data_IF_446229330874
#
_entry.id   IF_446229330874
#
_cell.length_a   1.000
_cell.length_b   1.000
_cell.length_c   1.000
_cell.angle_alpha   90.00
_cell.angle_beta   90.00
_cell.angle_gamma   90.00
#
_symmetry.space_group_name_H-M   'P 1'
#
loop_
_entity.id
_entity.type
_entity.pdbx_description
1 polymer ?
#
# COMPACT_ATOMS: atom_id res chain seq x y z
N UNK A 1 26.44 -1.29 4.24
CA UNK A 1 25.38 -1.50 4.78
C UNK A 1 25.44 -2.69 5.96
N UNK A 2 25.69 -3.73 5.80
CA UNK A 2 25.32 -4.93 6.38
C UNK A 2 27.14 -4.90 6.98
N UNK A 3 28.08 -4.73 6.39
CA UNK A 3 29.63 -4.49 6.51
C UNK A 3 29.88 -3.00 7.51
N UNK A 4 28.70 -2.21 7.41
CA UNK A 4 29.08 -0.63 8.40
C UNK A 4 28.77 -1.25 9.73
N UNK A 5 27.40 -2.16 9.67
CA UNK A 5 26.94 -2.08 10.75
C UNK A 5 28.25 -3.21 11.62
N UNK A 6 28.11 -4.26 11.14
CA UNK A 6 29.42 -5.45 11.53
C UNK A 6 30.48 -4.66 12.24
N UNK A 7 30.96 -3.65 11.44
CA UNK A 7 32.16 -3.18 12.18
C UNK A 7 31.65 -2.26 13.50
N UNK A 8 30.83 -1.70 13.62
CA UNK A 8 30.00 -0.53 15.23
C UNK A 8 29.74 -1.47 15.90
N UNK A 9 28.70 -2.65 15.43
CA UNK A 9 29.08 -3.83 16.58
C UNK A 9 29.93 -4.29 17.11
N UNK A 10 31.05 -4.37 16.28
CA UNK A 10 32.10 -5.31 16.30
C UNK A 10 32.70 -3.79 17.77
N UNK A 11 32.80 -2.75 17.64
CA UNK A 11 33.50 -1.37 18.26
C UNK A 11 32.74 -1.32 19.63
N UNK A 12 31.73 -1.91 19.56
CA UNK A 12 30.82 -2.07 20.95
C UNK A 12 29.78 -1.24 20.87
N UNK A 13 29.03 -0.78 20.17
CA UNK A 13 27.65 -0.56 19.86
C UNK A 13 26.54 -1.76 20.35
N UNK A 14 25.95 -1.01 21.28
CA UNK A 14 24.70 -1.97 21.98
C UNK A 14 23.90 -2.25 20.68
N UNK A 15 23.22 -3.00 20.57
CA UNK A 15 21.78 -3.45 19.73
C UNK A 15 20.79 -2.62 20.77
N UNK A 16 20.00 -1.61 19.83
CA UNK A 16 18.62 -1.31 20.31
C UNK A 16 17.44 -1.74 19.68
N UNK A 17 16.21 -1.79 20.07
CA UNK A 17 14.85 -1.86 19.42
C UNK A 17 14.75 -1.34 18.38
N UNK A 18 15.16 0.15 18.17
CA UNK A 18 14.82 0.77 17.05
C UNK A 18 15.61 0.52 15.99
N UNK A 19 17.00 0.35 16.20
CA UNK A 19 17.65 -0.61 14.91
C UNK A 19 16.75 -1.72 14.52
N UNK A 20 16.50 -3.03 15.60
CA UNK A 20 15.76 -3.86 15.12
C UNK A 20 14.59 -3.49 14.23
N UNK A 21 13.81 -2.72 14.68
CA UNK A 21 12.44 -1.99 14.06
C UNK A 21 12.77 -1.70 12.37
N UNK A 22 14.25 -0.75 12.34
CA UNK A 22 14.47 -0.36 11.42
C UNK A 22 14.85 -1.48 10.16
N UNK A 23 15.57 -2.64 10.80
CA UNK A 23 16.25 -3.47 10.00
C UNK A 23 14.72 -4.55 9.34
N UNK A 24 13.36 -4.36 9.99
CA UNK A 24 12.51 -5.29 9.63
C UNK A 24 11.91 -4.13 8.73
N UNK A 25 11.74 -2.67 9.07
CA UNK A 25 11.01 -2.01 7.75
C UNK A 25 12.22 -1.98 6.62
N UNK A 26 13.46 -1.94 6.94
CA UNK A 26 14.42 -2.43 5.16
C UNK A 26 13.77 -3.47 4.39
N UNK A 27 13.82 -4.38 5.68
CA UNK A 27 13.38 -5.94 4.93
C UNK A 27 12.14 -5.86 4.08
N UNK A 28 10.61 -4.93 4.84
CA UNK A 28 9.38 -5.03 4.20
C UNK A 28 9.53 -4.49 2.87
N UNK A 29 10.56 -3.40 3.11
CA UNK A 29 10.23 -2.15 1.74
C UNK A 29 11.16 -2.81 0.81
N UNK A 30 11.88 -3.71 0.97
CA UNK A 30 12.61 -4.56 -0.49
C UNK A 30 11.57 -5.52 -0.71
N UNK A 31 11.00 -6.33 0.27
CA UNK A 31 9.99 -7.33 -0.08
C UNK A 31 8.94 -6.75 -1.03
N UNK A 32 8.33 -5.43 -0.86
CA UNK A 32 7.14 -4.54 -1.70
C UNK A 32 8.04 -4.71 -2.56
N UNK A 33 9.05 -3.87 -3.06
CA UNK A 33 9.63 -3.29 -4.07
C UNK A 33 10.39 -4.53 -5.09
N UNK A 34 10.85 -5.90 -4.41
CA UNK A 34 11.52 -6.65 -4.92
C UNK A 34 10.91 -7.32 -6.24
N UNK A 35 9.68 -7.47 -6.85
CA UNK A 35 9.35 -7.57 -8.19
C UNK A 35 9.87 -7.07 -9.37
N UNK A 36 9.75 -5.77 -8.74
CA UNK A 36 10.89 -4.10 -9.58
C UNK A 36 11.96 -4.23 -9.66
N UNK A 37 12.96 -4.86 -8.48
CA UNK A 37 14.04 -4.97 -8.15
C UNK A 37 15.15 -5.21 -10.07
N UNK A 38 16.00 -4.45 -9.22
CA UNK A 38 17.21 -4.59 -10.55
C UNK A 38 17.81 -6.07 -9.92
N UNK A 39 17.47 -7.05 -11.21
CA UNK A 39 17.85 -8.36 -11.14
C UNK A 39 19.20 -8.72 -11.04
N UNK A 40 19.95 -7.66 -11.47
CA UNK A 40 21.88 -7.33 -11.01
C UNK A 40 22.14 -7.45 -9.93
N UNK A 41 21.39 -6.85 -8.99
CA UNK A 41 21.58 -6.48 -7.73
C UNK A 41 21.07 -7.71 -6.87
N UNK A 42 20.06 -8.27 -7.31
CA UNK A 42 19.07 -8.97 -6.05
C UNK A 42 19.76 -9.75 -5.12
N UNK A 43 20.58 -10.85 -5.89
CA UNK A 43 21.05 -11.56 -5.00
C UNK A 43 22.14 -11.15 -3.88
N UNK A 44 23.04 -10.02 -4.61
CA UNK A 44 23.92 -9.53 -3.43
C UNK A 44 23.05 -8.40 -2.59
N UNK A 45 21.85 -7.82 -2.67
CA UNK A 45 20.93 -7.53 -1.81
C UNK A 45 20.30 -8.47 -0.62
N UNK A 46 19.80 -9.64 -1.52
CA UNK A 46 19.56 -10.22 -0.32
C UNK A 46 20.12 -11.19 0.74
N UNK A 47 21.72 -11.14 0.55
CA UNK A 47 22.81 -12.16 1.12
C UNK A 47 23.03 -10.39 2.24
N UNK A 48 23.33 -9.49 1.48
CA UNK A 48 23.70 -8.29 2.12
C UNK A 48 22.12 -8.37 3.50
N UNK A 49 21.00 -8.13 3.39
CA UNK A 49 19.60 -8.11 3.83
C UNK A 49 20.09 -9.79 5.22
N UNK A 50 20.18 -10.33 4.88
CA UNK A 50 20.02 -11.55 5.49
C UNK A 50 20.96 -11.39 6.52
N UNK A 51 22.36 -10.88 6.42
CA UNK A 51 23.29 -10.88 7.09
C UNK A 51 23.11 -9.31 8.23
N UNK A 52 22.31 -8.57 7.64
CA UNK A 52 21.69 -7.67 8.54
C UNK A 52 20.56 -8.20 9.52
N UNK A 53 19.63 -9.31 9.34
CA UNK A 53 18.82 -9.53 10.15
C UNK A 53 19.87 -10.79 11.26
N UNK A 54 20.83 -11.73 10.75
CA UNK A 54 21.69 -12.28 11.66
C UNK A 54 22.61 -10.86 12.35
N UNK A 55 23.02 -9.58 12.62
CA UNK A 55 23.68 -9.00 12.98
C UNK A 55 22.80 -8.05 13.98
N UNK A 56 21.53 -8.03 13.87
CA UNK A 56 20.92 -7.85 14.53
C UNK A 56 19.49 -8.21 15.34
N UNK A 57 19.72 -9.07 15.35
CA UNK A 57 18.40 -10.36 15.89
C UNK A 57 17.20 -10.50 15.33
N UNK A 58 17.30 -9.96 14.13
CA UNK A 58 15.56 -10.06 13.15
C UNK A 58 15.12 -10.96 13.12
N UNK A 59 14.21 -11.67 12.75
CA UNK A 59 13.95 -12.71 11.90
C UNK A 59 13.36 -12.25 10.22
N UNK A 60 14.35 -13.08 9.68
CA UNK A 60 13.78 -12.80 8.10
C UNK A 60 12.55 -12.03 8.01
N UNK A 61 11.82 -11.08 7.01
CA UNK A 61 11.05 -10.69 7.00
C UNK A 61 10.33 -11.57 5.62
N UNK A 62 8.89 -11.93 5.83
CA UNK A 62 8.65 -13.17 4.76
C UNK A 62 8.27 -12.71 3.13
N UNK A 63 9.04 -13.70 2.34
CA UNK A 63 8.79 -12.98 0.86
C UNK A 63 6.86 -12.69 0.67
N UNK A 64 6.69 -11.45 0.35
CA UNK A 64 6.09 -10.49 -0.51
C UNK A 64 4.84 -11.60 -1.08
N UNK A 65 3.82 -12.53 -0.93
CA UNK A 65 3.06 -12.58 -1.83
C UNK A 65 2.36 -11.95 -2.41
N UNK A 66 2.64 -11.67 -3.59
CA UNK A 66 0.85 -10.78 -4.45
C UNK A 66 0.04 -11.81 -5.42
N UNK A 67 -0.67 -10.83 -5.49
CA UNK A 67 -2.29 -11.74 -6.08
C UNK A 67 -1.91 -11.50 -7.56
N UNK A 68 -2.46 -12.65 -8.06
CA UNK A 68 -2.45 -12.90 -9.62
C UNK A 68 -3.28 -12.14 -10.62
N UNK A 69 -4.12 -11.60 -9.65
CA UNK A 69 -5.18 -10.84 -10.91
C UNK A 69 -6.53 -11.62 -11.60
N UNK A 70 -6.16 -13.14 -11.31
CA UNK A 70 -7.73 -13.52 -11.39
C UNK A 70 -8.56 -14.15 -10.69
N UNK A 71 -7.75 -14.78 -9.55
CA UNK A 71 -8.02 -15.33 -8.86
C UNK A 71 -9.43 -15.05 -7.72
N UNK A 72 -9.95 -15.71 -6.88
CA UNK A 72 -11.23 -14.89 -6.12
C UNK A 72 -10.37 -14.13 -4.78
N UNK A 73 -10.39 -13.06 -4.55
CA UNK A 73 -9.43 -12.07 -3.15
C UNK A 73 -10.30 -12.61 -2.24
N UNK A 74 -9.46 -12.92 -1.55
CA UNK A 74 -9.92 -12.82 -0.06
C UNK A 74 -9.20 -12.37 0.94
N UNK A 75 -9.75 -12.06 2.10
CA UNK A 75 -9.18 -11.66 3.58
C UNK A 75 -9.31 -12.47 4.72
N UNK A 76 -8.06 -12.60 5.52
CA UNK A 76 -8.15 -13.14 6.93
C UNK A 76 -8.68 -12.47 7.81
N UNK A 77 -8.10 -11.01 7.60
CA UNK A 77 -8.31 -10.11 8.94
C UNK A 77 -10.09 -9.78 9.25
N UNK A 78 -9.86 -9.03 10.01
CA UNK A 78 -10.69 -8.18 10.82
C UNK A 78 -11.23 -6.75 11.01
N UNK A 79 -11.70 -6.16 10.75
CA UNK A 79 -11.77 -4.54 10.68
C UNK A 79 -11.09 -4.03 9.32
N UNK A 80 -11.70 -2.82 9.36
CA UNK A 80 -11.52 -2.43 7.76
C UNK A 80 -9.93 -2.02 7.71
N UNK A 81 -9.15 -1.61 8.77
CA UNK A 81 -7.94 -0.99 8.78
C UNK A 81 -6.83 -2.00 8.53
N UNK A 82 -7.26 -3.19 9.35
CA UNK A 82 -6.20 -4.75 8.90
C UNK A 82 -6.58 -4.96 7.30
N UNK A 83 -7.77 -4.85 7.27
CA UNK A 83 -8.66 -5.61 5.85
C UNK A 83 -7.62 -4.76 4.60
N UNK A 84 -7.52 -3.60 5.00
CA UNK A 84 -6.71 -2.69 3.82
C UNK A 84 -5.50 -2.50 3.85
N UNK A 85 -5.04 -2.87 4.82
CA UNK A 85 -3.10 -3.38 5.10
C UNK A 85 -3.23 -4.76 3.96
N UNK A 86 -4.23 -5.89 4.57
CA UNK A 86 -3.88 -6.92 3.89
C UNK A 86 -4.42 -6.96 2.28
N UNK A 87 -5.16 -6.43 1.46
CA UNK A 87 -5.50 -5.61 0.43
C UNK A 87 -4.26 -4.82 -0.06
N UNK A 88 -3.84 -3.99 0.18
CA UNK A 88 -2.36 -3.13 0.26
C UNK A 88 -1.53 -4.14 0.01
N UNK A 89 -1.13 -4.76 1.23
CA UNK A 89 0.39 -5.92 0.55
C UNK A 89 0.02 -7.14 -0.69
N UNK A 90 -1.63 -7.40 -0.55
CA UNK A 90 -1.88 -8.80 -1.71
C UNK A 90 -2.21 -8.06 -3.02
N UNK A 91 -2.47 -6.77 -3.28
CA UNK A 91 -3.13 -6.48 -4.21
C UNK A 91 -2.26 -5.17 -5.03
N UNK A 92 -1.04 -4.58 -4.65
CA UNK A 92 -1.14 -3.21 -5.07
C UNK A 92 0.80 -3.36 -5.62
N UNK A 93 1.06 -3.29 -6.84
CA UNK A 93 2.66 -3.31 -6.98
C UNK A 93 3.51 -1.81 -6.38
N UNK A 94 4.71 -2.16 -6.34
CA UNK A 94 5.20 -1.17 -5.82
C UNK A 94 5.43 0.07 -6.48
N UNK A 95 5.18 -0.07 -7.96
CA UNK A 95 5.13 0.90 -9.14
C UNK A 95 3.67 0.93 -10.07
N UNK A 96 3.13 2.02 -10.00
CA UNK A 96 2.09 1.95 -11.27
C UNK A 96 0.86 1.88 -10.67
N UNK A 97 0.07 1.51 -11.48
CA UNK A 97 -1.29 1.43 -11.61
C UNK A 97 -1.77 -0.43 -11.32
N UNK A 98 -2.50 -0.55 -10.01
CA UNK A 98 -2.62 -2.24 -10.27
C UNK A 98 -3.39 -2.96 -10.76
N UNK A 99 -3.17 -4.49 -10.97
CA UNK A 99 -3.71 -5.14 -12.25
C UNK A 99 -5.19 -4.82 -12.20
N UNK A 100 -5.82 -5.00 -10.93
CA UNK A 100 -7.86 -4.74 -10.84
C UNK A 100 -8.07 -3.57 -10.34
N UNK A 101 -9.38 -3.40 -10.44
CA UNK A 101 -10.14 -2.24 -10.07
C UNK A 101 -9.84 -2.43 -8.51
N UNK A 102 -10.21 -3.47 -7.94
CA UNK A 102 -10.13 -3.84 -6.17
C UNK A 102 -8.73 -3.39 -5.85
N UNK A 103 -7.99 -3.41 -6.62
CA UNK A 103 -6.77 -3.18 -6.19
C UNK A 103 -6.27 -1.71 -6.54
N UNK A 104 -6.61 -0.38 -7.37
CA UNK A 104 -6.65 0.30 -8.06
C UNK A 104 -7.46 1.76 -6.60
N UNK A 105 -8.35 1.06 -6.06
CA UNK A 105 -9.44 1.21 -5.08
C UNK A 105 -8.77 1.68 -4.24
N UNK A 106 -8.10 0.49 -3.15
CA UNK A 106 -6.77 0.37 -2.30
C UNK A 106 -6.31 1.24 -2.52
N UNK A 107 -5.34 1.34 -3.68
CA UNK A 107 -4.18 1.92 -4.21
C UNK A 107 -4.59 3.54 -3.81
N UNK A 108 -5.51 3.88 -4.24
CA UNK A 108 -6.37 5.67 -4.44
C UNK A 108 -6.15 6.01 -3.14
N UNK A 109 -7.08 5.09 -2.33
CA UNK A 109 -7.83 5.27 -0.75
C UNK A 109 -6.55 5.21 0.02
N UNK A 110 -5.33 4.74 -0.14
CA UNK A 110 -3.97 5.12 0.63
C UNK A 110 -3.30 5.41 0.39
N UNK A 111 -3.25 6.07 -1.54
CA UNK A 111 -2.46 6.87 -1.72
C UNK A 111 -3.14 8.50 -1.42
N UNK A 112 -4.36 8.90 -1.05
CA UNK A 112 -4.80 9.77 -1.25
C UNK A 112 -4.87 10.12 0.95
N UNK A 113 -5.13 9.50 1.60
CA UNK A 113 -4.54 9.13 3.16
C UNK A 113 -3.16 8.85 2.79
N UNK A 114 -2.32 9.10 2.55
CA UNK A 114 -0.53 9.09 3.01
C UNK A 114 -0.61 10.74 2.69
N UNK A 115 -1.04 11.00 1.37
CA UNK A 115 -0.64 12.56 0.88
C UNK A 115 -1.17 13.57 1.70
N UNK A 116 -2.61 13.22 2.19
CA UNK A 116 -2.95 14.55 3.60
C UNK A 116 -2.52 14.18 4.54
N UNK A 117 -2.29 12.99 5.23
CA UNK A 117 -2.17 12.67 6.73
C UNK A 117 -0.33 12.85 7.28
N UNK A 118 0.55 12.26 6.16
CA UNK A 118 1.41 11.98 6.15
C UNK A 118 2.63 13.10 5.75
N UNK A 119 1.74 13.84 4.33
CA UNK A 119 2.37 14.56 3.64
C UNK A 119 2.04 16.05 3.81
N UNK A 120 1.07 16.12 4.86
CA UNK A 120 0.22 17.55 4.64
C UNK A 120 0.07 17.92 3.49
N UNK A 121 -0.58 17.36 2.84
CA UNK A 121 -1.22 17.43 0.99
C UNK A 121 0.34 18.19 0.17
N UNK A 122 1.47 18.11 0.79
CA UNK A 122 2.68 19.05 0.14
C UNK A 122 2.22 18.74 -1.61
N UNK A 123 2.17 17.46 -1.44
CA UNK A 123 2.21 17.01 -3.40
C UNK A 123 0.97 17.12 -4.38
N UNK A 124 0.05 17.30 -3.23
CA UNK A 124 -1.29 17.23 -4.20
C UNK A 124 -1.52 18.13 -4.89
N UNK A 125 -1.99 17.40 -6.50
CA UNK A 125 -2.35 18.26 -7.69
C UNK A 125 -3.16 17.83 -8.42
N UNK A 126 -3.45 18.01 -9.68
CA UNK A 126 -4.86 17.55 -10.38
C UNK A 126 -4.55 16.28 -10.35
N UNK A 127 -3.58 15.41 -10.64
CA UNK A 127 -3.35 13.75 -10.59
C UNK A 127 -4.49 13.25 -9.11
N UNK A 128 -4.19 13.66 -8.27
CA UNK A 128 -4.79 13.16 -7.31
C UNK A 128 -6.41 13.55 -7.00
N UNK A 129 -7.20 14.67 -7.57
CA UNK A 129 -8.17 15.31 -7.86
C UNK A 129 -8.82 13.97 -8.56
N UNK A 130 -7.89 13.72 -9.93
CA UNK A 130 -8.31 12.13 -10.99
C UNK A 130 -8.42 11.21 -10.49
N UNK A 131 -7.57 10.65 -9.42
CA UNK A 131 -8.10 9.78 -8.55
C UNK A 131 -9.18 9.67 -7.90
N UNK A 132 -9.47 10.62 -7.14
CA UNK A 132 -10.92 10.99 -6.11
C UNK A 132 -11.82 10.85 -7.10
N UNK A 133 -12.05 11.57 -8.29
CA UNK A 133 -12.95 11.41 -9.37
C UNK A 133 -13.38 9.97 -10.00
N UNK A 134 -12.16 9.51 -10.18
CA UNK A 134 -12.25 7.51 -11.01
C UNK A 134 -12.81 6.58 -9.67
N UNK A 135 -12.50 6.87 -8.59
CA UNK A 135 -12.71 5.89 -7.10
C UNK A 135 -14.35 6.42 -7.00
N UNK A 136 -15.08 7.34 -7.73
CA UNK A 136 -16.25 7.21 -7.15
C UNK A 136 -16.97 6.09 -8.68
N UNK A 137 -16.26 6.38 -9.92
CA UNK A 137 -16.51 5.68 -10.65
C UNK A 137 -16.37 4.19 -10.41
N UNK A 138 -15.62 3.97 -9.99
CA UNK A 138 -14.65 2.04 -9.76
C UNK A 138 -16.17 2.03 -8.89
N UNK A 139 -16.21 2.75 -7.46
CA UNK A 139 -17.26 1.75 -6.32
C UNK A 139 -19.37 1.84 -7.22
N UNK A 140 -18.92 2.48 -8.50
CA UNK A 140 -20.31 2.10 -8.93
C UNK A 140 -20.00 0.86 -9.97
N UNK A 141 -18.90 0.29 -10.26
CA UNK A 141 -18.62 -0.91 -10.80
C UNK A 141 -19.42 -2.19 -9.84
N UNK A 142 -19.51 -3.25 -10.69
CA UNK A 142 -19.69 -4.72 -9.89
C UNK A 142 -21.09 -4.53 -8.92
N UNK A 143 -21.08 -5.36 -8.06
CA UNK A 143 -22.07 -4.86 -6.89
C UNK A 143 -21.21 -3.28 -6.23
N UNK A 144 -22.00 -2.50 -6.96
CA UNK A 144 -22.26 -1.41 -6.31
C UNK A 144 -22.09 -1.06 -4.64
N UNK A 145 -21.35 0.63 -4.20
CA UNK A 145 -21.81 1.05 -2.89
C UNK A 145 -23.57 0.88 -2.87
N UNK A 146 -24.13 0.92 -1.90
CA UNK A 146 -25.32 1.06 -1.78
C UNK A 146 -25.35 2.51 -1.68
N UNK A 147 -26.34 3.50 -2.44
CA UNK A 147 -26.69 4.58 -2.84
C UNK A 147 -26.42 5.60 -1.63
N UNK A 148 -26.54 5.21 -0.44
CA UNK A 148 -26.43 6.62 0.68
C UNK A 148 -24.48 6.50 1.02
N UNK A 149 -23.98 5.14 0.85
CA UNK A 149 -22.55 5.20 0.66
C UNK A 149 -22.15 5.41 -0.19
N UNK A 150 -22.10 5.84 -1.69
CA UNK A 150 -21.95 6.10 -3.09
C UNK A 150 -22.36 7.42 -3.07
N UNK A 151 -23.17 8.04 -2.02
CA UNK A 151 -23.47 9.60 -2.06
C UNK A 151 -22.65 10.27 -1.55
N UNK A 152 -22.18 9.46 0.22
CA UNK A 152 -21.05 9.50 1.24
C UNK A 152 -19.67 9.86 0.35
N UNK A 153 -19.36 8.96 -0.26
CA UNK A 153 -17.94 8.72 -1.05
C UNK A 153 -17.85 10.14 -1.97
N UNK A 154 -18.72 10.65 -2.63
CA UNK A 154 -18.99 11.50 -3.51
C UNK A 154 -18.72 12.85 -3.08
N UNK A 155 -19.48 12.92 -1.58
CA UNK A 155 -19.38 14.20 -0.93
C UNK A 155 -17.86 14.19 -0.51
N UNK A 156 -16.92 13.12 0.40
CA UNK A 156 -16.28 13.08 0.99
C UNK A 156 -15.01 13.62 -0.26
N UNK A 157 -14.93 12.75 -1.27
CA UNK A 157 -14.36 13.62 -2.53
C UNK A 157 -14.26 14.90 -3.40
N UNK A 158 -15.40 15.19 -2.76
CA UNK A 158 -15.24 16.82 -2.86
C UNK A 158 -14.60 17.76 -1.63
N UNK A 159 -15.23 16.86 -0.51
CA UNK A 159 -14.43 17.31 0.81
C UNK A 159 -12.77 17.81 0.59
N UNK A 160 -12.18 16.68 0.14
CA UNK A 160 -10.64 16.16 -0.16
C UNK A 160 -10.29 17.37 -1.14
N UNK A 161 -11.31 17.85 -2.14
CA UNK A 161 -10.18 18.63 -3.41
C UNK A 161 -9.46 19.27 -3.00
N UNK A 162 -9.29 19.62 -2.17
CA UNK A 162 -7.99 20.59 -2.01
C UNK A 162 -6.47 19.86 -1.33
N UNK A 163 -6.72 18.86 -1.10
CA UNK A 163 -5.85 18.25 -0.45
C UNK A 163 -5.90 18.39 0.95
N UNK A 164 -6.77 18.79 1.54
CA UNK A 164 -6.99 18.65 3.06
C UNK A 164 -8.17 17.81 3.46
N UNK A 165 -7.95 17.34 4.70
CA UNK A 165 -8.77 16.11 5.65
C UNK A 165 -8.03 15.67 6.62
N UNK A 166 -9.11 15.27 7.84
CA UNK A 166 -8.56 14.37 8.48
C UNK A 166 -9.32 13.16 8.64
N UNK A 167 -10.64 12.92 8.93
CA UNK A 167 -11.31 11.58 8.88
C UNK A 167 -11.71 11.00 7.68
N UNK A 168 -12.14 12.11 6.68
CA UNK A 168 -12.33 11.67 5.39
C UNK A 168 -11.67 10.63 5.03
N UNK A 169 -10.27 10.99 4.85
CA UNK A 169 -9.50 9.66 3.80
C UNK A 169 -9.59 7.82 4.34
N UNK A 170 -9.64 7.96 6.15
CA UNK A 170 -10.01 7.26 6.42
C UNK A 170 -10.97 6.61 6.55
N UNK A 171 -12.40 6.91 6.23
CA UNK A 171 -13.47 6.72 5.53
C UNK A 171 -13.50 6.28 4.04
N UNK A 172 -13.24 6.89 3.24
CA UNK A 172 -12.85 6.50 1.73
C UNK A 172 -11.96 5.20 2.05
N UNK A 173 -11.19 4.64 2.75
CA UNK A 173 -10.16 3.34 2.89
C UNK A 173 -11.89 2.58 3.63
N UNK A 174 -12.23 2.94 4.37
CA UNK A 174 -13.24 1.87 5.03
C UNK A 174 -13.82 1.50 3.74
N UNK A 175 -14.87 2.51 3.03
CA UNK A 175 -15.56 2.06 1.90
C UNK A 175 -15.06 1.39 0.58
N UNK A 176 -13.74 1.36 0.65
CA UNK A 176 -12.90 0.95 -0.52
C UNK A 176 -13.05 -0.52 0.21
N UNK A 177 -12.64 -0.97 1.26
CA UNK A 177 -12.59 -2.33 1.65
C UNK A 177 -13.88 -3.04 1.37
N UNK A 178 -15.05 -2.40 2.12
CA UNK A 178 -16.33 -2.95 1.61
C UNK A 178 -16.81 -2.70 0.25
N UNK A 179 -16.73 -2.40 -0.32
CA UNK A 179 -16.68 -2.05 -2.06
C UNK A 179 -15.80 -3.94 -2.52
N UNK A 180 -14.54 -3.90 -2.12
CA UNK A 180 -13.49 -5.07 -2.71
C UNK A 180 -14.14 -6.44 -2.08
N UNK A 181 -14.72 -6.16 -0.68
CA UNK A 181 -15.61 -7.78 -0.29
C UNK A 181 -16.46 -7.96 -0.64
N UNK A 182 -17.45 -7.02 -1.48
CA UNK A 182 -18.25 -7.22 -1.95
C UNK A 182 -18.08 -7.33 -3.56
N UNK A 183 -17.03 -7.62 -4.05
CA UNK A 183 -16.80 -7.81 -5.05
C UNK A 183 -15.12 -8.47 -5.70
N UNK A 184 -15.24 -9.99 -4.75
CA UNK A 184 -14.45 -10.20 -4.81
C UNK A 184 -13.73 -11.17 -5.96
N UNK A 185 -14.59 -11.27 -7.08
CA UNK A 185 -13.99 -11.41 -8.12
C UNK A 185 -13.52 -10.60 -8.94
N UNK A 186 -12.02 -10.00 -9.46
CA UNK A 186 -11.08 -9.92 -10.13
C UNK A 186 -12.06 -8.95 -11.05
N UNK A 187 -12.18 -7.42 -11.31
CA UNK A 187 -12.38 -6.70 -12.65
C UNK A 187 -11.49 -6.05 -12.92
N UNK A 188 -11.44 -6.16 -14.41
CA UNK A 188 -10.38 -5.64 -15.22
C UNK A 188 -9.69 -3.94 -14.86
N UNK A 189 -9.32 -3.69 -14.98
CA UNK A 189 -8.67 -1.87 -14.98
C UNK A 189 -8.89 -1.62 -16.10
N UNK A 190 -9.41 -0.90 -16.62
CA UNK A 190 -9.06 0.18 -18.12
C UNK A 190 -7.83 1.01 -17.98
N UNK A 191 -7.45 1.68 -18.41
CA UNK A 191 -6.35 2.47 -18.25
C UNK A 191 -6.16 3.76 -17.67
N UNK A 192 -6.11 3.99 -16.74
CA UNK A 192 -6.73 5.02 -15.95
C UNK A 192 -6.66 6.57 -16.32
N UNK A 193 -6.97 7.94 -16.18
CA UNK A 193 -6.55 8.79 -16.94
C UNK A 193 -5.70 9.91 -16.12
N UNK A 194 -5.05 9.31 -15.54
CA UNK A 194 -4.01 9.91 -14.03
C UNK A 194 -2.47 9.36 -14.33
N UNK A 195 -1.43 9.73 -14.06
CA UNK A 195 0.05 9.25 -13.72
C UNK A 195 0.14 9.23 -12.28
N UNK A 196 -0.45 8.84 -11.47
CA UNK A 196 0.54 8.44 -9.96
C UNK A 196 0.07 6.90 -9.80
#
# INVERSE_FOLDING_TARGET
MAEVADILLNAGTTVTPGMQDSIKRIGNDFEFHREGFNKEYLNQTDEALLRLYELFDVPPVEKRKTHDGASSITVSTKGWQAQHHELWNLLIPSKGHAKTVQGEVIRITGKVSYEILDNGGMNWDQQYRKMLNRLIHYFSLGTPLDPASLQEAGKLAKELHNGNGSDEPARLCELAVHWVLSNPNPITLEQPDYKR
#
